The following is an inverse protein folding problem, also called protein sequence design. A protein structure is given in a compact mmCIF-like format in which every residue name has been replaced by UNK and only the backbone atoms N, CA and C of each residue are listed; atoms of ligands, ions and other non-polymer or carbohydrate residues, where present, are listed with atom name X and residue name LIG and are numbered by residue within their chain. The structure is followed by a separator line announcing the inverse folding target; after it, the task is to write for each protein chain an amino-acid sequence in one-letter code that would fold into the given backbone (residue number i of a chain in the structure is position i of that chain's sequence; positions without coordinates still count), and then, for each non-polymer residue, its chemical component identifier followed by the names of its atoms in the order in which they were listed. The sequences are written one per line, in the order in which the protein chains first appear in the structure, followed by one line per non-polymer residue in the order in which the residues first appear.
data_IF_346801687267
#
_entry.id   IF_346801687267
#
_cell.length_a   1.000
_cell.length_b   1.000
_cell.length_c   1.000
_cell.angle_alpha   90.00
_cell.angle_beta   90.00
_cell.angle_gamma   90.00
#
_symmetry.space_group_name_H-M   'P 1'
#
loop_
_entity.id
_entity.type
_entity.pdbx_description
1 polymer ?
#
# COMPACT_ATOMS: atom_id res chain seq x y z
N UNK A 1 8.68 10.04 -20.65
CA UNK A 1 8.10 8.83 -20.40
C UNK A 1 8.63 7.37 -21.45
N UNK A 2 9.59 6.65 -20.61
CA UNK A 2 10.03 5.59 -21.23
C UNK A 2 8.72 4.61 -22.57
N UNK A 3 9.61 4.81 -23.55
CA UNK A 3 8.29 4.35 -24.89
C UNK A 3 9.02 3.14 -25.24
N UNK A 4 9.79 2.80 -24.57
CA UNK A 4 10.15 0.80 -24.41
C UNK A 4 9.59 0.37 -23.62
N UNK A 5 8.79 0.58 -22.31
CA UNK A 5 8.08 0.26 -20.94
C UNK A 5 7.01 -0.54 -21.67
N UNK A 6 6.52 -1.95 -21.73
CA UNK A 6 5.61 -2.40 -21.61
C UNK A 6 4.56 -1.97 -21.14
N UNK A 7 4.54 -0.87 -20.20
CA UNK A 7 3.25 -0.45 -19.20
C UNK A 7 2.96 1.15 -19.67
N UNK A 8 3.46 1.36 -20.94
CA UNK A 8 3.44 3.14 -21.69
C UNK A 8 2.01 3.35 -21.69
N UNK A 9 1.23 2.48 -22.49
CA UNK A 9 -0.05 2.92 -22.65
C UNK A 9 -0.85 3.27 -21.62
N UNK A 10 -0.77 2.17 -20.55
CA UNK A 10 -1.34 2.28 -19.59
C UNK A 10 -1.02 3.37 -18.60
N UNK A 11 0.48 3.54 -18.62
CA UNK A 11 1.12 4.86 -18.00
C UNK A 11 0.28 6.23 -18.54
N UNK A 12 -0.04 6.41 -18.97
CA UNK A 12 -0.37 7.29 -20.23
C UNK A 12 -2.22 7.69 -19.84
N UNK A 13 -3.09 6.53 -19.56
CA UNK A 13 -4.21 6.42 -19.25
C UNK A 13 -4.00 6.74 -17.79
N UNK A 14 -3.00 6.43 -16.71
CA UNK A 14 -3.90 6.40 -15.33
C UNK A 14 -2.86 7.73 -15.05
N UNK A 15 -2.16 8.14 -15.66
CA UNK A 15 -1.46 9.87 -15.65
C UNK A 15 -2.99 11.32 -15.81
N UNK A 16 -3.58 10.21 -17.04
CA UNK A 16 -4.65 11.11 -17.49
C UNK A 16 -5.47 11.20 -16.52
N UNK A 17 -5.74 10.16 -16.13
CA UNK A 17 -7.05 9.74 -15.00
C UNK A 17 -6.73 10.56 -13.53
N UNK A 18 -6.04 9.99 -12.99
CA UNK A 18 -5.22 10.37 -11.84
C UNK A 18 -4.95 11.55 -11.32
N UNK A 19 -4.42 12.37 -12.67
CA UNK A 19 -3.75 13.51 -11.99
C UNK A 19 -2.01 13.20 -11.38
N UNK A 20 -1.50 11.88 -11.40
CA UNK A 20 -1.15 11.66 -10.69
C UNK A 20 0.67 11.92 -10.99
N UNK A 21 1.88 12.64 -10.69
CA UNK A 21 2.71 12.55 -11.36
C UNK A 21 3.84 11.10 -11.67
N UNK A 22 3.38 9.91 -10.08
CA UNK A 22 4.10 8.40 -10.50
C UNK A 22 4.06 8.04 -12.00
N UNK A 23 2.88 7.67 -12.77
CA UNK A 23 2.37 7.68 -14.02
C UNK A 23 3.10 8.28 -15.36
N UNK A 24 3.44 9.28 -14.66
CA UNK A 24 4.58 10.41 -15.95
C UNK A 24 5.37 9.55 -16.52
N UNK A 25 6.75 9.11 -15.48
CA UNK A 25 7.49 8.42 -16.10
C UNK A 25 7.40 6.50 -16.59
N UNK A 26 6.47 6.60 -16.59
CA UNK A 26 6.56 4.77 -17.19
C UNK A 26 7.43 4.00 -16.17
N UNK A 27 8.53 4.64 -14.88
CA UNK A 27 9.31 3.53 -14.47
C UNK A 27 8.53 3.70 -13.00
N UNK A 28 7.52 4.18 -12.53
CA UNK A 28 6.67 3.55 -11.41
C UNK A 28 5.67 1.98 -11.62
N UNK A 29 5.30 2.40 -12.80
CA UNK A 29 4.62 0.85 -13.25
C UNK A 29 5.65 -0.57 -13.84
N UNK A 30 6.79 -0.12 -14.26
CA UNK A 30 8.11 -1.35 -14.10
C UNK A 30 8.29 -1.78 -13.11
N UNK A 31 8.10 -0.83 -12.04
CA UNK A 31 8.72 -0.98 -10.66
C UNK A 31 7.87 -2.04 -10.10
N UNK A 32 6.57 -1.41 -9.73
CA UNK A 32 5.61 -1.79 -9.21
C UNK A 32 4.68 -3.18 -10.03
N UNK A 33 4.71 -3.14 -11.20
CA UNK A 33 4.35 -4.82 -12.18
C UNK A 33 5.62 -5.75 -12.22
N UNK A 34 6.58 -5.18 -12.86
CA UNK A 34 7.32 -5.62 -13.30
C UNK A 34 8.56 -6.30 -12.26
N UNK A 35 9.15 -5.68 -11.20
CA UNK A 35 9.97 -5.94 -10.58
C UNK A 35 9.98 -6.29 -9.04
N UNK A 36 8.07 -6.98 -9.11
CA UNK A 36 7.91 -7.18 -7.43
C UNK A 36 8.35 -8.98 -7.02
N UNK A 37 9.14 -8.68 -5.80
CA UNK A 37 9.54 -10.38 -6.20
C UNK A 37 8.77 -11.45 -5.66
N UNK A 38 7.24 -11.37 -5.54
CA UNK A 38 6.51 -12.00 -5.08
C UNK A 38 5.85 -12.71 -6.32
N UNK A 39 5.90 -12.20 -7.79
CA UNK A 39 5.59 -12.59 -9.17
C UNK A 39 5.35 -10.84 -9.83
N UNK A 40 5.54 -11.13 -11.34
CA UNK A 40 4.84 -9.80 -11.97
C UNK A 40 3.32 -9.83 -11.59
N UNK A 41 3.13 -8.56 -11.93
CA UNK A 41 1.66 -7.82 -11.46
C UNK A 41 1.15 -9.18 -12.95
N UNK A 42 -0.79 -9.72 -12.77
CA UNK A 42 -1.41 -9.75 -13.46
C UNK A 42 -2.41 -8.27 -14.24
N UNK A 43 -2.13 -8.20 -15.26
CA UNK A 43 -2.59 -7.32 -15.68
C UNK A 43 -3.23 -7.52 -16.81
N UNK A 44 -5.03 -6.82 -17.29
CA UNK A 44 -5.88 -6.72 -18.17
C UNK A 44 -6.05 -5.35 -18.36
N UNK A 45 -6.24 -5.30 -20.33
CA UNK A 45 -5.88 -4.12 -21.12
C UNK A 45 -6.55 -4.44 -21.68
N UNK A 46 -7.40 -3.10 -21.81
CA UNK A 46 -9.07 -2.69 -23.37
C UNK A 46 -8.24 -1.67 -24.08
N UNK A 47 -8.18 -1.77 -25.33
CA UNK A 47 -7.76 -0.84 -25.80
C UNK A 47 -9.17 -0.81 -27.22
N UNK A 48 -9.02 0.17 -27.55
CA UNK A 48 -9.97 1.18 -28.78
C UNK A 48 -10.19 0.60 -30.46
N UNK A 49 -10.68 0.57 -30.93
CA UNK A 49 -10.43 0.34 -32.40
C UNK A 49 -9.20 1.26 -33.24
N UNK A 50 -8.95 2.15 -32.87
CA UNK A 50 -7.43 3.13 -32.59
C UNK A 50 -6.79 2.85 -32.13
N UNK A 51 -6.48 1.77 -31.21
CA UNK A 51 -5.20 0.87 -30.30
C UNK A 51 -5.05 2.08 -29.28
N UNK A 52 -5.82 3.08 -28.72
CA UNK A 52 -5.80 3.89 -27.31
C UNK A 52 -6.18 2.85 -26.43
N UNK A 53 -5.41 2.76 -25.13
CA UNK A 53 -5.63 2.05 -24.20
C UNK A 53 -6.97 3.08 -23.30
N UNK A 54 -7.95 2.28 -23.35
CA UNK A 54 -9.59 2.84 -22.70
C UNK A 54 -9.58 1.73 -21.34
N UNK A 55 -9.31 1.26 -21.03
CA UNK A 55 -9.24 0.05 -19.83
C UNK A 55 -8.28 -0.49 -19.60
N UNK A 56 -7.84 -0.55 -18.22
CA UNK A 56 -6.89 -1.28 -17.49
C UNK A 56 -7.32 -1.54 -16.12
N UNK A 57 -6.89 -2.83 -15.92
CA UNK A 57 -6.95 -3.28 -14.36
C UNK A 57 -5.82 -4.52 -13.95
N UNK A 58 -4.59 -4.13 -12.81
CA UNK A 58 -3.90 -4.40 -12.68
C UNK A 58 -4.40 -4.98 -11.05
N UNK A 59 -3.28 -6.06 -10.72
CA UNK A 59 -2.98 -7.31 -9.53
C UNK A 59 -2.01 -7.30 -9.10
N UNK A 60 -1.55 -7.26 -7.85
CA UNK A 60 0.12 -7.38 -7.89
C UNK A 60 0.36 -8.67 -6.98
N UNK A 61 0.75 -9.64 -7.03
CA UNK A 61 0.96 -10.66 -6.22
C UNK A 61 1.61 -9.50 -4.90
N UNK A 62 1.07 -10.58 -3.44
CA UNK A 62 1.71 -10.49 -2.33
C UNK A 62 1.82 -11.59 -1.55
N UNK A 63 1.71 -11.76 -0.29
CA UNK A 63 1.72 -12.84 0.86
C UNK A 63 0.97 -12.17 1.94
N UNK A 64 0.47 -13.16 2.75
CA UNK A 64 -0.24 -12.76 3.70
C UNK A 64 -0.07 -13.75 4.61
N UNK A 65 0.29 -13.80 5.91
CA UNK A 65 0.33 -14.56 7.30
C UNK A 65 -1.10 -14.82 7.79
N UNK A 66 -1.21 -15.68 8.51
CA UNK A 66 -2.11 -16.11 9.10
C UNK A 66 -2.21 -17.27 10.24
N UNK A 67 -3.22 -17.62 11.26
CA UNK A 67 -2.84 -18.78 12.11
C UNK A 67 -2.42 -19.54 11.82
N UNK A 68 -2.85 -19.89 9.98
CA UNK A 68 -2.88 -21.20 9.69
C UNK A 68 -1.28 -21.30 8.77
N UNK A 69 -0.52 -19.73 8.90
CA UNK A 69 0.56 -20.22 8.18
C UNK A 69 0.22 -18.73 7.04
N UNK A 70 0.98 -18.84 5.99
CA UNK A 70 1.53 -17.90 5.10
C UNK A 70 1.00 -18.33 3.47
N UNK A 71 -0.02 -17.27 3.22
CA UNK A 71 -0.66 -17.49 1.86
C UNK A 71 -0.28 -16.75 1.04
N UNK A 72 -0.32 -17.11 -0.52
CA UNK A 72 -0.14 -16.25 -1.49
C UNK A 72 -1.82 -15.12 -1.46
N UNK A 73 -1.69 -14.01 -1.72
CA UNK A 73 -2.41 -13.20 -2.21
C UNK A 73 -2.23 -12.16 -2.91
N UNK A 74 -3.14 -11.19 -2.95
CA UNK A 74 -3.49 -10.43 -3.84
C UNK A 74 -3.80 -9.08 -3.69
N UNK A 75 -2.79 -8.48 -3.96
CA UNK A 75 -3.06 -6.71 -3.75
C UNK A 75 -3.98 -5.94 -5.09
N UNK A 76 -4.93 -5.38 -5.42
CA UNK A 76 -5.30 -4.39 -6.45
C UNK A 76 -5.23 -3.07 -6.52
N UNK A 77 -4.82 -2.82 -7.67
CA UNK A 77 -4.39 -1.67 -7.64
C UNK A 77 -4.53 -0.64 -9.30
N UNK A 78 -4.38 0.23 -8.83
CA UNK A 78 -5.09 0.77 -10.94
C UNK A 78 -5.81 0.69 -11.40
N UNK A 79 -6.93 0.15 -11.04
CA UNK A 79 -8.45 -0.18 -11.61
C UNK A 79 -8.96 0.91 -12.39
N UNK A 80 -8.98 1.33 -13.52
CA UNK A 80 -8.84 2.89 -14.73
C UNK A 80 -9.90 2.58 -16.05
N UNK A 81 -10.82 3.07 -16.50
CA UNK A 81 -11.43 3.47 -17.51
C UNK A 81 -11.25 4.38 -17.92
N UNK A 82 -11.23 4.79 -19.27
CA UNK A 82 -11.15 5.82 -19.59
C UNK A 82 -12.88 6.99 -19.47
N UNK A 83 -13.22 8.20 -19.47
CA UNK A 83 -14.14 8.37 -19.02
C UNK A 83 -15.23 8.16 -19.87
N UNK A 84 -14.98 8.20 -21.49
CA UNK A 84 -15.43 8.08 -22.99
C UNK A 84 -16.19 7.11 -23.24
N UNK A 85 -15.50 5.86 -22.30
CA UNK A 85 -15.55 4.46 -22.26
C UNK A 85 -16.42 3.93 -21.06
N UNK A 86 -16.79 4.61 -20.37
CA UNK A 86 -17.43 4.52 -18.77
C UNK A 86 -19.50 3.92 -18.92
N UNK A 87 -19.59 3.18 -18.10
CA UNK A 87 -20.88 2.18 -18.64
C UNK A 87 -21.02 1.55 -19.71
N UNK A 88 -19.95 0.69 -20.75
CA UNK A 88 -19.90 -0.13 -21.38
C UNK A 88 -19.48 -1.52 -20.96
N UNK A 89 -19.54 -1.95 -19.45
CA UNK A 89 -18.94 -2.93 -18.98
C UNK A 89 -17.62 -2.97 -18.79
N UNK A 90 -16.64 -2.65 -19.04
CA UNK A 90 -15.66 -2.58 -19.24
C UNK A 90 -14.76 -3.58 -17.93
N UNK A 91 -15.32 -2.24 -16.38
CA UNK A 91 -14.55 -3.05 -15.52
C UNK A 91 -14.87 -4.22 -14.91
N UNK A 92 -16.44 -5.11 -15.51
CA UNK A 92 -16.27 -6.45 -15.70
C UNK A 92 -15.89 -7.22 -16.49
N UNK A 93 -15.64 -6.91 -17.50
CA UNK A 93 -15.04 -7.92 -18.62
C UNK A 93 -13.66 -8.21 -17.98
N UNK A 94 -13.20 -7.05 -17.44
CA UNK A 94 -11.92 -7.16 -16.98
C UNK A 94 -11.59 -7.99 -15.78
N UNK A 95 -12.38 -7.61 -15.27
CA UNK A 95 -12.73 -7.98 -13.36
C UNK A 95 -13.12 -10.18 -13.91
N UNK A 96 -13.75 -10.29 -15.23
CA UNK A 96 -14.09 -12.05 -15.47
C UNK A 96 -12.57 -12.35 -16.21
N UNK A 97 -11.89 -12.06 -16.25
CA UNK A 97 -10.40 -12.16 -17.13
C UNK A 97 -9.49 -12.22 -16.08
N UNK A 98 -9.62 -11.21 -15.11
CA UNK A 98 -8.43 -11.02 -14.00
C UNK A 98 -8.40 -12.14 -13.28
N UNK A 99 -9.84 -12.45 -12.13
CA UNK A 99 -9.97 -13.17 -11.62
C UNK A 99 -9.39 -14.37 -11.47
N UNK A 100 -10.02 -15.50 -12.18
CA UNK A 100 -9.39 -16.82 -12.27
C UNK A 100 -8.01 -16.94 -12.38
N UNK A 101 -7.50 -15.98 -13.75
CA UNK A 101 -5.64 -15.80 -13.50
C UNK A 101 -5.44 -15.43 -11.97
N UNK A 102 -5.49 -14.73 -11.25
CA UNK A 102 -5.52 -14.27 -10.01
C UNK A 102 -5.87 -15.05 -8.90
N UNK A 103 -7.29 -16.14 -8.42
CA UNK A 103 -7.35 -17.33 -8.44
C UNK A 103 -6.24 -18.43 -8.35
N UNK A 104 -5.36 -18.48 -9.54
CA UNK A 104 -4.80 -19.79 -10.15
C UNK A 104 -3.70 -19.77 -9.77
N UNK A 105 -3.21 -18.81 -9.00
CA UNK A 105 -1.55 -18.89 -8.03
C UNK A 105 -2.22 -19.30 -6.72
N UNK A 106 -3.30 -19.87 -6.34
CA UNK A 106 -3.32 -20.18 -4.88
C UNK A 106 -3.76 -18.65 -3.99
N UNK A 107 -4.47 -17.50 -4.28
CA UNK A 107 -4.90 -16.71 -3.42
C UNK A 107 -6.18 -16.76 -3.09
N UNK A 108 -6.64 -17.02 -1.85
CA UNK A 108 -8.50 -16.98 -1.75
C UNK A 108 -8.76 -15.56 -2.26
N UNK A 109 -8.50 -14.39 -2.03
CA UNK A 109 -8.99 -13.15 -2.44
C UNK A 109 -7.94 -12.24 -2.95
N UNK A 110 -8.62 -10.96 -3.15
CA UNK A 110 -7.92 -9.79 -3.28
C UNK A 110 -8.13 -8.94 -2.74
N UNK A 111 -7.47 -7.98 -2.10
CA UNK A 111 -7.35 -6.29 -1.38
C UNK A 111 -6.95 -4.74 -1.85
N UNK A 112 -7.83 -4.21 -1.54
CA UNK A 112 -6.82 -2.60 -2.01
C UNK A 112 -7.76 -1.73 -1.40
N UNK A 113 -7.06 -0.83 -1.63
CA UNK A 113 -7.89 0.65 -1.21
C UNK A 113 -8.53 1.14 -2.56
N UNK A 114 -9.49 1.79 -2.10
CA UNK A 114 -10.47 2.41 -3.48
C UNK A 114 -11.07 3.63 -2.94
N UNK A 115 -11.18 4.97 -3.94
CA UNK A 115 -11.19 6.15 -3.58
C UNK A 115 -13.13 5.90 -2.66
N UNK A 116 -13.62 6.86 -2.64
CA UNK A 116 -15.15 6.93 -2.34
C UNK A 116 -16.16 6.25 -3.46
N UNK A 117 -16.13 7.24 -4.59
CA UNK A 117 -16.86 6.78 -5.53
C UNK A 117 -16.42 5.45 -6.25
N UNK A 118 -15.72 4.80 -6.66
CA UNK A 118 -15.10 3.40 -6.53
C UNK A 118 -15.77 2.50 -5.93
N UNK A 119 -15.55 2.50 -4.52
CA UNK A 119 -15.88 1.59 -3.52
C UNK A 119 -17.45 1.63 -3.23
N UNK A 120 -18.18 2.66 -3.66
CA UNK A 120 -19.31 2.00 -3.69
C UNK A 120 -20.17 1.23 -4.82
N UNK A 121 -19.80 1.34 -6.05
CA UNK A 121 -19.88 0.76 -7.23
C UNK A 121 -19.36 -0.69 -7.21
N UNK A 122 -18.39 -0.57 -6.54
CA UNK A 122 -17.39 -2.16 -6.48
C UNK A 122 -18.31 -3.18 -5.25
N UNK A 123 -18.40 -2.50 -4.19
CA UNK A 123 -19.27 -3.50 -3.06
C UNK A 123 -20.72 -3.36 -3.38
N UNK A 124 -21.62 -2.43 -4.17
CA UNK A 124 -23.28 -2.40 -4.61
C UNK A 124 -23.30 -3.63 -5.66
N UNK A 125 -22.06 -3.57 -6.62
CA UNK A 125 -22.82 -4.40 -8.20
C UNK A 125 -21.76 -5.56 -8.10
N UNK A 126 -20.38 -5.59 -7.37
CA UNK A 126 -19.66 -6.74 -7.87
C UNK A 126 -19.19 -7.61 -6.82
N UNK A 127 -20.41 -7.58 -5.47
CA UNK A 127 -20.02 -8.09 -4.19
C UNK A 127 -18.77 -8.14 -3.51
N UNK A 128 -18.22 -7.14 -3.94
CA UNK A 128 -16.53 -6.76 -2.94
C UNK A 128 -17.13 -6.37 -1.38
N UNK A 129 -16.39 -6.83 -0.13
CA UNK A 129 -16.74 -5.93 1.04
C UNK A 129 -15.84 -5.10 1.48
N UNK A 130 -16.83 -4.44 2.32
CA UNK A 130 -15.86 -2.90 2.91
C UNK A 130 -15.08 -3.79 4.33
N UNK A 131 -14.02 -3.40 4.71
CA UNK A 131 -13.08 -3.86 5.28
C UNK A 131 -13.22 -2.18 6.08
N UNK A 132 -13.53 -1.03 6.39
CA UNK A 132 -13.69 0.02 6.43
C UNK A 132 -12.61 1.24 5.73
N UNK A 133 -13.16 2.09 6.63
CA UNK A 133 -12.23 3.93 5.83
C UNK A 133 -10.99 3.68 6.21
N UNK A 134 -9.98 3.74 6.16
CA UNK A 134 -8.33 4.14 6.16
C UNK A 134 -8.30 5.18 7.02
N UNK A 135 -7.97 5.33 8.79
CA UNK A 135 -7.90 6.37 9.20
C UNK A 135 -6.64 7.19 9.15
N UNK A 136 -6.94 8.30 8.98
CA UNK A 136 -5.42 9.30 8.85
C UNK A 136 -5.41 10.29 10.42
N UNK A 137 -4.29 10.15 11.07
CA UNK A 137 -4.23 10.67 12.42
C UNK A 137 -3.44 11.99 12.13
N UNK A 138 -3.50 13.15 12.27
CA UNK A 138 -2.95 14.26 12.49
C UNK A 138 -2.24 13.81 13.75
N UNK A 139 -0.66 14.28 13.99
CA UNK A 139 0.30 14.44 15.12
C UNK A 139 1.12 15.31 14.76
N UNK A 140 2.02 15.52 16.03
CA UNK A 140 3.17 16.92 16.71
C UNK A 140 3.87 15.64 17.31
N UNK A 141 5.15 16.27 16.86
CA UNK A 141 6.48 15.78 17.73
C UNK A 141 6.64 16.32 19.35
N UNK A 142 5.79 15.51 20.07
CA UNK A 142 5.50 15.93 21.52
C UNK A 142 6.70 15.09 22.46
N UNK A 143 7.06 14.57 21.82
CA UNK A 143 8.14 13.77 22.87
C UNK A 143 9.65 14.04 21.96
N UNK A 144 11.16 13.61 22.69
CA UNK A 144 11.96 13.62 22.22
C UNK A 144 11.96 11.99 21.44
N UNK A 145 12.79 12.02 19.97
CA UNK A 145 12.88 10.67 19.75
C UNK A 145 14.46 9.94 20.05
N UNK A 146 14.49 9.84 21.41
CA UNK A 146 15.31 8.88 22.34
C UNK A 146 15.47 7.92 21.94
N UNK A 147 17.07 7.28 21.24
CA UNK A 147 17.40 5.84 21.42
C UNK A 147 16.77 5.90 19.90
N UNK A 148 16.75 6.47 18.76
CA UNK A 148 15.66 6.40 17.52
C UNK A 148 16.88 7.04 17.10
N UNK A 149 17.09 5.96 15.96
CA UNK A 149 18.80 6.06 14.83
C UNK A 149 17.54 6.12 13.29
N UNK A 150 17.97 7.37 13.02
CA UNK A 150 17.45 7.59 11.40
C UNK A 150 18.32 7.12 10.01
N UNK A 151 18.29 6.20 9.09
CA UNK A 151 18.78 5.85 7.84
C UNK A 151 17.99 6.29 6.81
N UNK A 152 18.74 7.00 5.78
CA UNK A 152 18.28 6.98 4.86
C UNK A 152 18.47 6.10 3.98
N UNK A 153 17.40 5.55 3.21
CA UNK A 153 17.51 4.79 2.15
C UNK A 153 17.75 5.19 1.20
N UNK A 154 19.03 4.22 0.51
CA UNK A 154 19.82 4.05 -0.83
C UNK A 154 19.74 2.51 -1.38
N UNK A 155 20.16 2.57 -2.41
CA UNK A 155 20.69 1.12 -2.59
C UNK A 155 22.26 0.14 -2.13
N UNK A 156 23.08 1.31 -1.75
CA UNK A 156 24.05 0.66 -0.48
C UNK A 156 23.84 -0.17 0.86
N UNK A 157 22.39 0.90 1.31
CA UNK A 157 22.27 0.17 2.07
C UNK A 157 20.97 -1.21 2.43
N UNK A 158 20.39 -0.89 1.29
CA UNK A 158 19.36 -1.76 0.34
C UNK A 158 19.82 -3.12 0.45
N UNK A 159 21.50 -3.09 0.10
CA UNK A 159 22.31 -3.96 -0.31
C UNK A 159 23.17 -4.99 0.88
N UNK A 160 23.29 -3.85 2.63
CA UNK A 160 23.82 -4.56 2.61
C UNK A 160 23.66 -5.50 4.43
N UNK A 161 24.42 -5.85 5.23
CA UNK A 161 23.97 -6.89 5.79
C UNK A 161 23.05 -6.30 7.18
N UNK A 162 23.37 -5.23 6.97
CA UNK A 162 22.59 -4.53 8.30
C UNK A 162 21.28 -4.16 7.99
N UNK A 163 20.80 -3.68 6.36
CA UNK A 163 19.27 -3.87 5.67
C UNK A 163 18.96 -5.56 6.03
N UNK A 164 19.41 -6.92 6.08
CA UNK A 164 19.09 -8.17 5.82
C UNK A 164 18.80 -8.65 7.54
N UNK A 165 19.69 -8.17 8.36
CA UNK A 165 19.59 -8.31 9.35
C UNK A 165 18.46 -7.76 10.72
N UNK A 166 18.06 -5.94 9.69
CA UNK A 166 16.80 -5.77 9.95
C UNK A 166 15.50 -5.69 9.60
N UNK A 167 15.90 -5.93 8.28
CA UNK A 167 14.11 -7.05 7.72
C UNK A 167 14.19 -8.28 7.85
N UNK A 168 14.95 -9.04 8.45
CA UNK A 168 14.71 -10.87 9.20
C UNK A 168 13.29 -10.83 10.44
N UNK A 169 13.33 -9.21 11.09
CA UNK A 169 13.02 -9.17 12.40
C UNK A 169 11.48 -8.79 12.37
N UNK A 170 11.10 -8.36 11.17
CA UNK A 170 9.87 -7.40 10.89
C UNK A 170 8.80 -8.25 10.77
N UNK A 171 8.87 -9.39 10.66
CA UNK A 171 7.36 -10.55 10.48
C UNK A 171 7.21 -10.96 12.06
N UNK A 172 7.98 -10.44 13.24
CA UNK A 172 7.90 -11.06 14.32
C UNK A 172 6.17 -10.73 15.54
N UNK A 173 5.48 -9.89 14.71
CA UNK A 173 4.33 -9.66 15.43
C UNK A 173 2.68 -10.87 15.71
N UNK A 174 2.48 -11.29 17.10
CA UNK A 174 0.95 -12.35 16.67
C UNK A 174 0.29 -11.93 15.47
N UNK A 175 -0.01 -13.13 14.81
CA UNK A 175 -0.83 -12.81 14.05
C UNK A 175 -2.62 -13.33 14.57
N UNK A 176 -3.61 -12.43 14.00
CA UNK A 176 -4.66 -12.99 14.81
C UNK A 176 -5.83 -13.28 13.78
N UNK A 177 -5.89 -12.66 12.61
CA UNK A 177 -6.16 -12.43 11.35
C UNK A 177 -5.47 -12.81 10.07
N UNK A 178 -5.04 -11.32 9.63
CA UNK A 178 -4.89 -11.59 8.64
C UNK A 178 -3.52 -10.16 8.68
N UNK A 179 -2.32 -10.33 8.14
CA UNK A 179 -1.47 -9.48 8.16
C UNK A 179 -0.48 -9.90 7.30
N UNK A 180 -0.11 -8.84 6.40
CA UNK A 180 0.56 -8.79 5.40
C UNK A 180 2.22 -8.80 5.36
N UNK A 181 3.08 -9.91 4.80
CA UNK A 181 4.16 -10.67 5.53
C UNK A 181 5.38 -9.53 4.75
N UNK A 182 6.39 -9.50 5.76
CA UNK A 182 7.18 -8.26 5.13
C UNK A 182 8.68 -8.86 5.26
N UNK A 183 9.45 -9.49 4.20
CA UNK A 183 10.71 -10.24 4.52
C UNK A 183 11.61 -8.99 3.52
N UNK A 184 12.59 -9.29 3.47
CA UNK A 184 14.33 -8.62 3.22
C UNK A 184 13.84 -7.81 1.58
N UNK A 185 13.80 -9.46 1.09
CA UNK A 185 13.30 -9.11 -0.97
C UNK A 185 12.27 -8.03 -0.38
N UNK A 186 10.57 -8.75 -0.17
CA UNK A 186 9.59 -7.26 -0.09
C UNK A 186 9.67 -6.09 0.21
N UNK A 187 10.34 -5.69 1.44
CA UNK A 187 10.63 -4.98 2.08
C UNK A 187 11.34 -4.00 1.15
N UNK A 188 12.76 -4.57 0.32
CA UNK A 188 13.77 -4.27 -0.12
C UNK A 188 13.33 -3.49 -1.42
N UNK A 189 11.85 -4.42 -1.86
CA UNK A 189 11.15 -3.60 -3.10
C UNK A 189 10.43 -2.63 -3.08
N UNK A 190 9.88 -2.30 -1.51
CA UNK A 190 8.78 -1.49 -1.55
C UNK A 190 9.52 0.17 -1.36
N UNK A 191 10.84 0.21 -0.95
CA UNK A 191 11.49 0.89 -0.46
C UNK A 191 12.15 1.55 -1.86
N UNK A 192 12.34 0.45 -2.82
CA UNK A 192 13.04 0.75 -3.95
C UNK A 192 11.76 1.61 -5.18
N UNK A 193 11.13 2.41 -4.52
CA UNK A 193 9.59 3.16 -5.24
C UNK A 193 10.28 4.07 -5.60
N UNK A 194 10.55 4.66 -7.50
CA UNK A 194 11.14 5.64 -7.44
C UNK A 194 10.80 6.79 -7.35
N UNK A 195 9.48 7.05 -7.00
CA UNK A 195 8.75 8.33 -6.76
C UNK A 195 8.68 8.85 -5.22
N UNK A 196 9.63 7.82 -4.57
CA UNK A 196 9.49 7.84 -3.17
C UNK A 196 10.94 8.27 -2.64
N UNK A 197 11.41 8.55 -1.88
CA UNK A 197 13.09 9.32 -0.69
C UNK A 197 12.32 8.38 0.48
N UNK A 198 12.49 7.44 1.49
CA UNK A 198 12.34 6.41 2.60
C UNK A 198 13.56 6.91 3.70
N UNK A 199 12.89 6.96 4.84
CA UNK A 199 13.70 6.94 5.49
C UNK A 199 13.28 6.25 6.73
N UNK A 200 14.03 4.94 7.07
CA UNK A 200 13.92 4.27 8.44
C UNK A 200 14.25 4.67 9.53
N UNK A 201 13.28 4.61 11.29
CA UNK A 201 13.78 5.18 12.30
C UNK A 201 14.02 3.49 12.75
N UNK A 202 14.99 3.39 13.45
CA UNK A 202 15.14 1.85 14.00
C UNK A 202 15.91 2.47 15.93
N UNK A 203 14.57 1.87 16.43
CA UNK A 203 14.66 2.06 17.75
C UNK A 203 14.69 0.58 18.57
N UNK A 204 14.37 0.55 19.98
CA UNK A 204 14.83 -0.41 20.72
C UNK A 204 12.96 -1.75 20.27
N UNK A 205 12.18 -1.06 19.94
CA UNK A 205 10.93 -1.59 20.06
C UNK A 205 10.19 -1.47 18.84
N UNK A 206 10.84 -0.74 17.52
CA UNK A 206 10.01 -0.77 16.50
C UNK A 206 11.25 -0.33 15.63
N UNK A 207 10.76 -0.42 14.06
CA UNK A 207 11.26 0.19 12.73
C UNK A 207 9.93 1.08 13.11
N UNK A 208 10.11 2.16 11.86
CA UNK A 208 8.96 3.26 11.42
C UNK A 208 9.36 3.47 10.16
N UNK A 209 8.86 3.33 9.24
CA UNK A 209 9.68 4.04 7.79
C UNK A 209 8.64 5.50 7.40
N UNK A 210 9.36 6.76 7.00
CA UNK A 210 8.83 7.79 6.86
C UNK A 210 9.19 8.05 5.39
N UNK A 211 8.44 8.75 4.75
CA UNK A 211 8.75 9.85 3.66
C UNK A 211 8.27 11.20 3.63
N UNK A 212 8.90 12.24 3.04
CA UNK A 212 8.00 13.39 3.13
C UNK A 212 6.85 13.64 2.20
N UNK A 213 6.11 14.74 2.45
CA UNK A 213 5.25 15.17 1.70
C UNK A 213 4.56 16.75 2.06
N UNK A 214 4.37 17.05 0.97
CA UNK A 214 3.22 18.56 1.49
C UNK A 214 1.94 18.58 1.86
N UNK A 215 2.01 18.87 3.01
CA UNK A 215 0.68 18.95 3.71
C UNK A 215 -0.49 20.04 2.91
N UNK A 216 -1.65 20.30 3.17
CA UNK A 216 -2.30 21.57 3.04
C UNK A 216 -1.51 22.91 3.23
N UNK A 217 -1.53 23.77 2.42
CA UNK A 217 -1.03 25.12 1.81
C UNK A 217 -0.06 24.86 1.89
N UNK A 218 0.91 23.58 1.42
CA UNK A 218 2.56 23.50 1.29
C UNK A 218 3.09 22.98 2.65
N UNK A 219 2.89 22.86 3.76
CA UNK A 219 3.10 22.66 5.19
C UNK A 219 3.91 21.48 5.03
N UNK A 220 5.67 21.36 5.14
CA UNK A 220 6.25 20.43 5.12
C UNK A 220 5.55 19.05 5.90
N UNK A 221 5.43 17.61 5.81
CA UNK A 221 4.71 17.11 6.50
C UNK A 221 5.61 15.33 6.84
N UNK A 222 6.16 14.97 7.89
CA UNK A 222 6.15 13.70 7.78
C UNK A 222 5.25 12.19 7.71
N UNK A 223 5.20 11.66 6.60
CA UNK A 223 3.90 10.96 6.65
C UNK A 223 4.65 9.32 7.10
N UNK A 224 4.63 8.97 7.93
CA UNK A 224 4.59 7.39 8.41
C UNK A 224 3.90 6.59 7.94
N UNK A 225 4.10 6.25 7.23
CA UNK A 225 4.21 5.09 5.94
C UNK A 225 3.58 3.52 6.49
N UNK A 226 4.84 2.96 7.78
CA UNK A 226 4.23 2.24 8.14
C UNK A 226 5.24 1.75 9.85
N UNK A 227 4.43 1.22 10.63
CA UNK A 227 5.49 0.63 11.97
C UNK A 227 5.87 -0.43 11.76
N UNK A 228 6.61 -1.30 12.31
CA UNK A 228 7.24 -2.31 12.75
C UNK A 228 7.37 -2.90 14.34
N UNK A 229 6.72 -3.51 14.26
CA UNK A 229 7.33 -3.91 16.12
C UNK A 229 8.69 -4.88 15.59
N UNK A 230 9.30 -4.66 17.14
CA UNK A 230 10.70 -5.54 17.03
C UNK A 230 10.53 -6.85 17.93
N UNK A 231 11.00 -7.89 17.63
CA UNK A 231 11.29 -9.08 18.52
C UNK A 231 11.26 -8.54 20.03
N UNK A 232 10.17 -8.69 21.10
CA UNK A 232 10.41 -8.69 22.70
C UNK A 232 9.54 -7.13 22.92
N UNK A 233 9.14 -6.94 22.00
CA UNK A 233 8.41 -5.57 22.47
C UNK A 233 7.17 -5.51 22.84
N UNK A 234 7.24 -4.48 24.04
CA UNK A 234 5.58 -4.75 24.22
C UNK A 234 4.56 -3.96 23.35
N UNK A 235 3.92 -4.85 23.51
CA UNK A 235 2.47 -4.04 22.47
C UNK A 235 1.23 -4.12 23.27
N UNK A 236 0.66 -3.19 22.43
CA UNK A 236 0.86 -2.01 21.45
C UNK A 236 2.10 -1.05 21.33
N UNK A 237 2.91 -1.33 20.80
CA UNK A 237 4.23 -0.07 20.90
C UNK A 237 3.50 1.48 20.50
N UNK A 238 4.18 2.49 21.26
CA UNK A 238 3.66 3.37 21.31
C UNK A 238 4.92 4.73 20.75
N UNK A 239 4.25 4.53 19.32
CA UNK A 239 5.29 5.38 18.52
C UNK A 239 5.63 6.99 18.27
N UNK A 240 5.41 7.45 19.58
CA UNK A 240 5.45 9.30 20.03
C UNK A 240 6.85 9.59 19.36
N UNK A 241 8.31 8.58 19.53
CA UNK A 241 9.46 8.71 19.75
C UNK A 241 9.70 8.60 18.47
N UNK A 242 9.03 7.80 17.36
CA UNK A 242 9.29 7.72 16.01
C UNK A 242 8.78 8.77 14.96
N UNK A 243 7.28 9.48 15.68
CA UNK A 243 6.67 10.12 15.04
C UNK A 243 7.68 11.49 14.93
N UNK A 244 8.31 11.94 16.21
CA UNK A 244 9.43 12.88 16.28
C UNK A 244 10.78 12.37 15.53
N UNK A 245 11.40 11.44 15.53
CA UNK A 245 12.31 10.88 14.61
C UNK A 245 12.18 11.45 13.21
N UNK A 246 10.44 10.95 12.89
CA UNK A 246 10.58 11.01 11.11
C UNK A 246 10.26 12.16 10.91
N UNK A 247 9.63 13.45 12.06
CA UNK A 247 9.40 14.99 12.42
C UNK A 247 10.75 15.64 11.92
N UNK A 248 11.85 15.07 12.28
CA UNK A 248 13.22 15.61 12.57
C UNK A 248 13.94 15.09 11.43
N UNK A 249 13.74 13.87 10.94
CA UNK A 249 14.65 13.53 9.77
C UNK A 249 14.28 13.99 8.13
N UNK A 250 12.66 14.30 8.18
CA UNK A 250 11.91 14.75 6.96
C UNK A 250 11.96 16.24 7.17
N UNK A 251 12.69 16.83 8.17
CA UNK A 251 12.47 18.17 8.62
C UNK A 251 10.84 19.09 8.20
N UNK A 252 10.31 18.49 9.27
CA UNK A 252 8.49 18.32 9.21
C UNK A 252 8.36 18.88 10.37
N UNK A 253 7.51 19.75 10.67
CA UNK A 253 7.03 20.17 12.29
C UNK A 253 5.43 19.34 11.91
N UNK A 254 5.35 18.81 11.44
CA UNK A 254 3.74 17.71 11.36
C UNK A 254 4.44 16.77 11.38
N UNK A 255 3.31 15.36 11.53
CA UNK A 255 3.17 14.03 10.73
C UNK A 255 2.04 13.89 10.80
N UNK A 256 1.68 12.80 9.73
CA UNK A 256 0.78 12.20 9.13
C UNK A 256 0.81 10.89 9.29
N UNK A 257 -0.13 10.10 10.08
CA UNK A 257 -0.05 8.53 9.56
C UNK A 257 -1.16 8.17 9.42
N UNK A 258 -0.90 6.99 8.25
CA UNK A 258 -2.36 6.55 7.93
C UNK A 258 -2.76 4.97 8.30
N UNK A 259 -3.71 4.47 8.34
CA UNK A 259 -4.40 3.11 8.65
C UNK A 259 -4.51 3.25 10.18
N UNK A 260 -4.21 1.44 10.27
CA UNK A 260 -4.45 1.01 11.26
C UNK A 260 -3.83 -0.22 11.70
N UNK A 261 -3.35 0.04 12.95
CA UNK A 261 -2.34 -1.71 13.38
C UNK A 261 -2.33 -2.25 14.49
N UNK A 262 -2.68 -3.29 15.03
CA UNK A 262 -3.36 -3.75 15.83
C UNK A 262 -2.42 -3.64 17.18
N UNK A 263 -0.74 -3.60 16.76
CA UNK A 263 0.21 -3.44 17.19
C UNK A 263 0.89 -2.29 17.62
N UNK A 264 0.36 -1.17 17.37
CA UNK A 264 1.00 0.05 17.43
C UNK A 264 0.00 1.19 17.66
N UNK A 265 0.13 2.22 18.58
CA UNK A 265 -0.17 3.31 19.03
C UNK A 265 0.14 4.45 18.47
N UNK A 266 -0.28 5.09 17.82
CA UNK A 266 -0.15 6.33 17.11
C UNK A 266 -1.58 7.48 17.87
N UNK A 267 -0.76 8.34 18.66
CA UNK A 267 -1.48 9.61 19.66
C UNK A 267 -1.71 11.00 18.52
N UNK A 268 -2.88 11.56 18.64
CA UNK A 268 -2.93 11.90 17.71
C UNK A 268 -4.37 12.83 17.45
N UNK A 269 -4.83 13.41 16.41
CA UNK A 269 -6.22 14.19 16.47
C UNK A 269 -6.42 13.77 14.76
N UNK A 270 -7.32 12.64 15.30
CA UNK A 270 -8.26 11.88 13.54
C UNK A 270 -8.69 12.71 12.79
N UNK A 271 -8.22 13.07 11.87
CA UNK A 271 -8.86 13.59 10.73
C UNK A 271 -10.03 13.51 10.26
N UNK A 272 -11.55 13.65 10.27
CA UNK A 272 -12.97 13.55 9.67
C UNK A 272 -12.60 13.23 8.19
N UNK A 273 -13.04 12.43 7.89
CA UNK A 273 -13.14 11.88 6.45
C UNK A 273 -13.65 13.08 5.25
N UNK A 274 -14.52 14.06 5.74
CA UNK A 274 -14.77 15.13 4.46
C UNK A 274 -13.41 16.04 4.99
N UNK A 275 -12.43 16.25 5.79
CA UNK A 275 -11.28 17.05 5.43
C UNK A 275 -9.99 16.06 5.12
N UNK A 276 -10.30 14.93 4.52
CA UNK A 276 -8.90 14.04 3.86
C UNK A 276 -9.27 14.22 2.15
N UNK A 277 -8.77 14.67 1.15
CA UNK A 277 -8.08 14.84 -0.26
C UNK A 277 -9.26 13.63 -1.10
N UNK A 278 -8.96 12.33 -0.45
CA UNK A 278 -9.43 11.27 -0.40
C UNK A 278 -9.81 10.09 0.76
N UNK A 279 -10.91 9.97 0.91
CA UNK A 279 -11.27 9.32 1.61
C UNK A 279 -11.00 7.27 1.19
N UNK A 280 -9.88 6.97 1.74
CA UNK A 280 -9.50 5.74 1.02
C UNK A 280 -10.37 4.34 2.01
N UNK A 281 -11.10 4.10 1.17
CA UNK A 281 -11.49 2.44 1.77
C UNK A 281 -11.07 1.50 1.37
N UNK A 282 -10.63 0.82 2.55
CA UNK A 282 -9.92 -0.74 2.18
C UNK A 282 -11.08 -1.73 1.72
N UNK A 283 -11.20 -2.84 1.02
CA UNK A 283 -12.19 -3.38 0.44
C UNK A 283 -11.58 -4.88 0.17
N UNK A 284 -12.32 -5.60 -0.11
CA UNK A 284 -11.90 -7.32 -0.66
C UNK A 284 -12.58 -8.19 -0.86
N UNK A 285 -12.31 -8.87 -1.98
CA UNK A 285 -13.11 -10.02 -2.97
C UNK A 285 -12.38 -11.02 -2.87
N UNK A 286 -13.42 -11.73 -2.22
CA UNK A 286 -13.21 -13.38 -2.31
C UNK A 286 -13.17 -13.78 -3.75
N UNK A 287 -12.28 -15.01 -4.08
CA UNK A 287 -11.88 -15.66 -5.30
C UNK A 287 -13.24 -16.80 -5.02
N UNK A 288 -13.62 -17.41 -4.13
CA UNK A 288 -14.75 -18.32 -3.34
C UNK A 288 -15.50 -17.86 -3.08
N UNK A 289 -16.72 -17.76 -3.52
CA UNK A 289 -18.11 -17.29 -3.12
C UNK A 289 -19.10 -18.35 -2.41
N UNK A 290 -19.03 -19.43 -3.04
CA UNK A 290 -19.72 -20.74 -3.23
C UNK A 290 -18.93 -21.03 -2.03
N UNK A 291 -17.87 -21.33 -1.70
CA UNK A 291 -17.55 -21.85 0.10
C UNK A 291 -17.92 -21.52 0.98
N UNK A 292 -19.29 -21.77 1.89
CA UNK A 292 -19.45 -21.00 3.51
C UNK A 292 -18.72 -20.07 3.53
N UNK A 293 -19.71 -19.32 4.39
CA UNK A 293 -18.90 -17.34 4.48
C UNK A 293 -18.00 -17.50 5.13
N UNK A 294 -17.00 -17.46 4.52
CA UNK A 294 -15.74 -17.32 5.18
C UNK A 294 -15.51 -16.76 6.51
N UNK A 295 -15.26 -17.09 7.56
CA UNK A 295 -15.20 -16.14 8.57
C UNK A 295 -14.89 -14.87 8.32
N UNK A 296 -15.12 -13.99 8.98
CA UNK A 296 -15.11 -12.30 8.89
C UNK A 296 -13.51 -12.03 8.43
N UNK A 297 -13.46 -11.73 6.98
CA UNK A 297 -12.18 -11.50 7.24
C UNK A 297 -11.54 -10.40 6.87
N UNK A 298 -10.61 -10.31 8.05
CA UNK A 298 -10.30 -8.93 8.80
C UNK A 298 -8.81 -8.72 8.42
N UNK A 299 -7.97 -7.60 8.23
CA UNK A 299 -6.30 -7.21 8.29
C UNK A 299 -5.78 -6.86 9.87
N UNK A 300 -5.19 -7.32 10.68
CA UNK A 300 -4.96 -6.93 11.82
C UNK A 300 -4.41 -5.50 11.65
N UNK A 301 -3.48 -5.66 10.68
CA UNK A 301 -2.68 -4.02 10.10
C UNK A 301 -2.56 -3.60 8.64
N UNK A 302 -3.29 -2.65 8.21
CA UNK A 302 -2.98 -1.56 7.09
C UNK A 302 -2.75 -0.54 7.27
N UNK A 303 -1.53 -0.29 6.42
CA UNK A 303 -0.79 1.17 6.65
C UNK A 303 -0.44 1.84 5.03
N UNK A 304 -0.08 2.44 5.33
CA UNK A 304 0.18 3.29 3.76
C UNK A 304 1.20 2.52 3.19
N UNK A 305 2.14 1.80 3.73
CA UNK A 305 3.22 0.72 2.84
C UNK A 305 2.55 -0.60 2.66
N UNK A 306 1.46 -0.80 2.95
CA UNK A 306 0.51 -1.96 2.74
C UNK A 306 0.09 -1.72 1.09
N UNK A 307 -0.55 -0.59 0.50
CA UNK A 307 -1.06 0.06 -0.34
C UNK A 307 -0.06 0.37 -1.42
N UNK A 308 -0.49 0.86 -2.36
CA UNK A 308 0.05 1.89 -3.45
C UNK A 308 0.50 3.39 -3.21
N UNK A 309 -0.03 3.58 -1.81
CA UNK A 309 0.08 5.21 -1.50
C UNK A 309 1.47 5.82 -1.57
N UNK A 310 2.11 5.15 -1.36
CA UNK A 310 3.45 5.79 -0.69
C UNK A 310 4.90 4.59 -1.42
#
# INVERSE_FOLDING_TARGET
MNRDSPYAATSELLADLLNDRRFRSGEFLDWFYGANPRGKAIVEDIDDDAGKRIGHYGVVPTRYRTPAGTTPFIFTSNVATDPGARRKGLFREMAERIYPRAAGIGAPGLAGTSNAQSSAVIINRFGWKDLGSMPAVFTVPVVWPRGVRDIRVDDAFLASDEFAALASDLDCVPVRDWVQSWDAEFLGWRLRNPDSTYTLHVGPDAVAVSVRDHGPLGIPAAVVCKVFPRPGAKLPVVAGRYVAAACRAQRAPVCVYGGWNAHVRVRGVKVPERFRPSPLVVVFKSFDEDRAPTPAFRIDTWEFLDGDVY
#
